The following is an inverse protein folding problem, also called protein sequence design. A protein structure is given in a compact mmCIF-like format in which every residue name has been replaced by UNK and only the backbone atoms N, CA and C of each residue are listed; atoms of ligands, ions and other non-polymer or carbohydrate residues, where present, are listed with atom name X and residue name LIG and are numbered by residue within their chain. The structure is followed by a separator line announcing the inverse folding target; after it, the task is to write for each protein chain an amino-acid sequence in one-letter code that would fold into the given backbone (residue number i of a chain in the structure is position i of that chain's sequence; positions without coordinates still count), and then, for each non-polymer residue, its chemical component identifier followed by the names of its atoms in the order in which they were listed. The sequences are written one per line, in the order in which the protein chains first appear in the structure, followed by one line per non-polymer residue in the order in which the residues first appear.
data_IF_876259778069
#
_entry.id   IF_876259778069
#
_cell.length_a   1.000
_cell.length_b   1.000
_cell.length_c   1.000
_cell.angle_alpha   90.00
_cell.angle_beta   90.00
_cell.angle_gamma   90.00
#
_symmetry.space_group_name_H-M   'P 1'
#
loop_
_entity.id
_entity.type
_entity.pdbx_description
1 polymer ?
#
# COMPACT_ATOMS: atom_id res chain seq x y z
N UNK A 1 41.35 -28.23 -5.58
CA UNK A 1 40.56 -26.75 -4.77
C UNK A 1 39.54 -26.75 -5.92
N UNK A 2 38.46 -26.08 -5.14
CA UNK A 2 37.13 -25.17 -6.02
C UNK A 2 36.66 -24.87 -4.87
N UNK A 3 36.98 -23.55 -4.47
CA UNK A 3 36.14 -22.70 -3.93
C UNK A 3 35.06 -21.90 -5.08
N UNK A 4 33.97 -22.44 -5.06
CA UNK A 4 32.77 -21.68 -5.77
C UNK A 4 32.74 -20.05 -5.48
N UNK A 5 32.84 -19.84 -6.40
CA UNK A 5 33.18 -18.28 -6.15
C UNK A 5 31.72 -17.96 -6.04
N UNK A 6 30.66 -17.33 -4.88
CA UNK A 6 29.50 -16.93 -5.28
C UNK A 6 29.20 -15.55 -4.88
N UNK A 7 28.32 -14.47 -5.73
CA UNK A 7 28.07 -12.93 -4.73
C UNK A 7 26.47 -13.03 -4.70
N UNK A 8 26.55 -12.43 -3.52
CA UNK A 8 24.89 -11.70 -3.29
C UNK A 8 24.87 -11.02 -3.43
N UNK A 9 24.11 -10.83 -4.23
CA UNK A 9 23.60 -9.26 -4.80
C UNK A 9 21.65 -8.97 -3.41
N UNK A 10 21.85 -7.55 -3.14
CA UNK A 10 20.45 -7.53 -2.20
C UNK A 10 20.39 -5.67 -2.79
N UNK A 11 19.07 -5.43 -2.90
CA UNK A 11 19.17 -4.54 -3.75
C UNK A 11 18.04 -3.54 -2.45
N UNK A 12 18.34 -1.95 -2.62
CA UNK A 12 18.57 -1.03 -1.34
C UNK A 12 16.55 -0.59 -2.15
N UNK A 13 15.67 -0.51 -1.03
CA UNK A 13 14.40 -0.63 -1.39
C UNK A 13 14.80 1.32 -1.26
N UNK A 14 13.72 1.86 -1.95
CA UNK A 14 13.32 3.32 -2.30
C UNK A 14 12.65 3.69 -1.37
N UNK A 15 12.94 5.00 -0.85
CA UNK A 15 12.06 5.87 -0.02
C UNK A 15 10.78 5.82 0.50
N UNK A 16 10.12 6.34 -1.11
CA UNK A 16 8.62 5.63 -1.11
C UNK A 16 8.03 4.62 -0.73
N UNK A 17 8.66 3.24 -0.97
CA UNK A 17 8.54 1.81 -1.60
C UNK A 17 9.12 1.33 0.37
N UNK A 18 9.94 1.82 1.18
CA UNK A 18 9.93 1.52 2.11
C UNK A 18 9.02 1.99 2.80
N UNK A 19 8.13 3.44 2.98
CA UNK A 19 7.41 3.91 3.25
C UNK A 19 5.76 3.29 3.60
N UNK A 20 5.54 3.05 2.23
CA UNK A 20 4.72 2.22 1.54
C UNK A 20 4.75 0.55 2.47
N UNK A 21 5.27 -0.13 2.50
CA UNK A 21 5.79 -1.39 3.09
C UNK A 21 5.33 -1.28 4.86
N UNK A 22 5.80 0.00 5.81
CA UNK A 22 5.79 0.32 6.78
C UNK A 22 4.66 0.59 6.91
N UNK A 23 3.54 1.19 6.52
CA UNK A 23 1.58 1.48 6.83
C UNK A 23 0.98 0.34 6.23
N UNK A 24 1.72 -0.60 5.56
CA UNK A 24 0.49 -1.40 5.03
C UNK A 24 0.50 -2.28 6.14
N UNK A 25 -0.94 -2.24 6.27
CA UNK A 25 -1.61 -3.10 7.29
C UNK A 25 -1.64 -2.93 8.76
N UNK A 26 -0.99 -1.70 8.89
CA UNK A 26 -0.95 -0.86 10.20
C UNK A 26 -1.90 -0.58 10.53
N UNK A 27 -2.53 -0.44 11.97
CA UNK A 27 -3.85 0.66 12.99
C UNK A 27 -3.01 1.41 12.80
N UNK A 28 -3.78 3.07 12.73
CA UNK A 28 -3.35 3.80 12.43
C UNK A 28 -3.90 5.03 13.47
N UNK A 29 -4.14 5.91 13.97
CA UNK A 29 -4.68 6.93 14.22
C UNK A 29 -4.95 7.88 13.42
N UNK A 30 -5.62 8.71 13.45
CA UNK A 30 -6.52 9.35 11.95
C UNK A 30 -5.28 10.26 11.53
N UNK A 31 -4.71 11.08 13.03
CA UNK A 31 -3.38 12.35 12.68
C UNK A 31 -2.33 11.66 11.64
N UNK A 32 -1.32 10.25 12.60
CA UNK A 32 -0.58 9.90 11.82
C UNK A 32 -0.90 9.38 10.28
N UNK A 33 -1.81 9.02 9.80
CA UNK A 33 -2.63 8.53 8.55
C UNK A 33 -2.65 9.57 7.89
N UNK A 34 -2.89 10.83 8.37
CA UNK A 34 -3.40 12.00 7.43
C UNK A 34 -2.08 12.77 7.10
N UNK A 35 -1.18 12.44 7.83
CA UNK A 35 0.34 13.53 7.67
C UNK A 35 0.94 12.43 6.82
N UNK A 36 1.08 11.12 7.35
CA UNK A 36 1.44 10.37 6.32
C UNK A 36 0.89 10.59 4.52
N UNK A 37 -0.61 10.57 4.69
CA UNK A 37 -1.00 10.84 3.14
C UNK A 37 -0.50 12.19 2.77
N UNK A 38 -0.32 13.06 3.43
CA UNK A 38 0.15 14.72 2.83
C UNK A 38 1.62 14.34 2.25
N UNK A 39 2.25 14.36 3.27
CA UNK A 39 3.89 13.59 3.09
C UNK A 39 4.12 13.01 1.42
N UNK A 40 3.28 12.56 1.29
CA UNK A 40 3.37 11.16 0.09
C UNK A 40 2.35 11.42 -1.12
N UNK A 41 1.47 12.76 -0.94
CA UNK A 41 0.12 13.39 -1.72
C UNK A 41 0.63 13.43 -3.33
N UNK A 42 1.90 13.37 -3.69
CA UNK A 42 2.37 13.61 -5.29
C UNK A 42 2.45 12.01 -5.21
N UNK A 43 2.29 10.73 -4.82
CA UNK A 43 2.93 9.53 -5.20
C UNK A 43 1.21 8.90 -5.22
N UNK A 44 0.22 9.47 -4.87
CA UNK A 44 -1.20 8.93 -4.48
C UNK A 44 -2.38 9.76 -5.56
N UNK A 45 -2.92 8.86 -5.81
CA UNK A 45 -3.97 9.00 -6.04
C UNK A 45 -5.53 8.31 -5.45
N UNK A 46 -6.67 9.12 -5.17
CA UNK A 46 -7.68 8.85 -4.49
C UNK A 46 -9.08 7.92 -5.17
N UNK A 47 -9.89 7.22 -4.68
CA UNK A 47 -10.89 6.62 -5.35
C UNK A 47 -12.04 6.32 -4.29
N UNK A 48 -13.10 6.64 -4.66
CA UNK A 48 -14.15 6.59 -4.28
C UNK A 48 -14.64 5.18 -4.14
N UNK A 49 -16.09 4.78 -3.49
CA UNK A 49 -16.57 3.41 -3.63
C UNK A 49 -16.97 2.43 -4.90
N UNK A 50 -17.14 3.77 -5.94
CA UNK A 50 -17.45 3.47 -7.20
C UNK A 50 -16.48 3.40 -8.30
N UNK A 51 -15.71 4.00 -7.24
CA UNK A 51 -13.67 4.29 -8.20
C UNK A 51 -13.76 5.38 -9.17
N UNK A 52 -14.20 6.47 -8.97
CA UNK A 52 -14.19 7.65 -9.38
C UNK A 52 -13.12 8.20 -8.43
N UNK A 53 -12.35 9.01 -9.63
CA UNK A 53 -11.06 9.52 -9.03
C UNK A 53 -11.68 10.88 -7.91
N UNK A 54 -10.63 11.32 -6.60
CA UNK A 54 -11.02 11.95 -5.70
C UNK A 54 -9.73 12.91 -5.84
N UNK A 55 -9.88 14.37 -5.84
CA UNK A 55 -8.75 15.00 -5.84
C UNK A 55 -7.99 14.62 -4.22
N UNK A 56 -7.01 14.75 -4.50
CA UNK A 56 -5.69 14.12 -3.12
C UNK A 56 -6.33 14.80 -1.78
N UNK A 57 -6.20 16.46 -2.10
CA UNK A 57 -6.67 17.35 -0.90
C UNK A 57 -7.61 17.30 -0.62
N UNK A 58 -8.99 17.21 -1.55
CA UNK A 58 -9.97 16.30 -0.46
C UNK A 58 -10.37 15.22 0.06
N UNK A 59 -9.76 13.96 -0.62
CA UNK A 59 -9.62 13.12 0.03
C UNK A 59 -8.83 13.05 1.23
N UNK A 60 -7.90 13.65 1.66
CA UNK A 60 -6.94 13.78 2.55
C UNK A 60 -7.26 14.82 3.63
N UNK A 61 -8.14 15.79 3.31
CA UNK A 61 -9.58 16.49 4.33
C UNK A 61 -10.10 15.89 4.73
N UNK A 62 -11.03 14.79 4.30
CA UNK A 62 -11.95 13.72 4.44
C UNK A 62 -11.57 12.78 5.57
N UNK A 63 -10.54 11.99 5.41
CA UNK A 63 -9.79 11.65 6.13
C UNK A 63 -9.83 12.19 7.66
N UNK A 64 -8.84 13.52 7.50
CA UNK A 64 -8.68 14.69 8.78
C UNK A 64 -9.98 14.54 9.80
N UNK A 65 -11.07 14.91 8.85
CA UNK A 65 -12.51 15.12 9.45
C UNK A 65 -13.49 13.65 9.88
N UNK A 66 -12.80 12.59 9.70
CA UNK A 66 -13.77 11.28 10.19
C UNK A 66 -13.59 11.44 12.05
N UNK A 67 -14.84 11.45 12.66
CA UNK A 67 -15.01 11.48 14.28
C UNK A 67 -15.58 10.35 14.48
N UNK A 68 -15.74 10.20 16.18
CA UNK A 68 -16.36 9.18 16.68
C UNK A 68 -17.73 8.93 15.96
N UNK A 69 -18.38 9.91 16.22
CA UNK A 69 -19.69 9.89 15.89
C UNK A 69 -19.62 10.04 14.78
N UNK A 70 -19.38 9.64 13.58
CA UNK A 70 -19.39 9.11 12.03
C UNK A 70 -19.10 7.77 12.35
N UNK A 71 -18.82 7.36 13.01
CA UNK A 71 -18.18 5.82 13.05
C UNK A 71 -19.20 5.04 14.05
N UNK A 72 -20.32 5.66 14.69
CA UNK A 72 -21.11 4.74 15.66
C UNK A 72 -22.02 4.01 15.76
N UNK A 73 -22.74 3.59 14.02
CA UNK A 73 -23.86 3.35 13.48
C UNK A 73 -23.86 1.97 12.88
N UNK A 74 -22.43 1.35 12.96
CA UNK A 74 -22.50 -0.11 12.22
C UNK A 74 -22.09 -1.42 12.95
N UNK A 75 -22.79 -1.09 14.21
CA UNK A 75 -22.80 -2.61 14.69
C UNK A 75 -23.90 -3.39 14.69
N UNK A 76 -23.28 -4.03 13.32
CA UNK A 76 -24.27 -5.12 13.62
C UNK A 76 -24.27 -5.38 11.44
N UNK A 77 -23.44 -6.40 11.45
CA UNK A 77 -23.48 -6.97 10.71
C UNK A 77 -21.96 -7.63 10.15
N UNK A 78 -21.87 -9.14 10.53
CA UNK A 78 -20.96 -10.76 10.78
C UNK A 78 -20.37 -10.16 9.28
N UNK A 79 -18.70 -10.24 9.09
CA UNK A 79 -18.20 -10.86 7.78
C UNK A 79 -17.15 -9.55 6.74
N UNK A 80 -15.94 -9.39 7.07
CA UNK A 80 -14.72 -8.43 7.02
C UNK A 80 -14.63 -7.98 5.39
N UNK A 81 -16.20 -7.53 5.08
CA UNK A 81 -16.11 -6.63 3.77
C UNK A 81 -17.50 -5.95 3.79
N UNK A 82 -18.45 -5.79 3.89
CA UNK A 82 -19.80 -5.27 4.15
C UNK A 82 -19.43 -4.49 4.93
N UNK A 83 -18.85 -4.86 6.37
CA UNK A 83 -18.72 -3.79 7.28
C UNK A 83 -17.79 -2.52 7.28
N UNK A 84 -16.82 -2.58 6.21
CA UNK A 84 -15.68 -1.19 6.15
C UNK A 84 -16.83 -0.64 5.20
N UNK A 85 -17.28 -1.06 4.18
CA UNK A 85 -18.45 -0.75 3.17
C UNK A 85 -18.96 0.24 3.80
N UNK A 86 -20.16 0.03 4.84
CA UNK A 86 -21.25 0.47 5.38
C UNK A 86 -20.70 1.43 6.50
N UNK A 87 -19.30 1.25 7.20
CA UNK A 87 -19.35 2.36 7.75
C UNK A 87 -18.65 3.40 7.39
N UNK A 88 -18.10 3.35 6.07
CA UNK A 88 -17.61 4.31 4.76
C UNK A 88 -19.30 4.97 4.66
N UNK A 89 -20.40 4.00 3.82
CA UNK A 89 -21.14 5.01 4.44
C UNK A 89 -21.74 5.99 5.12
N UNK A 90 -22.02 5.51 6.11
CA UNK A 90 -22.01 5.90 7.55
C UNK A 90 -21.30 7.54 8.06
N UNK A 91 -19.79 7.33 7.41
CA UNK A 91 -18.70 8.25 8.18
C UNK A 91 -19.33 9.55 6.94
N UNK A 92 -19.51 9.44 5.00
CA UNK A 92 -19.99 9.88 4.31
C UNK A 92 -20.72 10.46 4.67
N UNK A 93 -22.35 9.59 4.88
CA UNK A 93 -23.56 10.27 5.53
C UNK A 93 -23.63 11.82 6.11
N UNK A 94 -22.80 11.46 6.75
CA UNK A 94 -22.29 12.21 8.25
C UNK A 94 -21.59 13.57 8.24
N UNK A 95 -20.41 13.08 7.57
CA UNK A 95 -19.62 14.36 7.27
C UNK A 95 -19.68 15.38 5.83
N UNK A 96 -20.59 14.49 5.05
CA UNK A 96 -21.39 15.32 3.87
C UNK A 96 -19.63 15.16 2.85
N UNK A 97 -18.48 14.19 3.12
CA UNK A 97 -17.56 14.92 2.34
C UNK A 97 -17.54 13.47 1.44
N UNK A 98 -17.18 12.97 0.38
CA UNK A 98 -16.58 11.65 -0.03
C UNK A 98 -15.33 11.25 0.21
N UNK A 99 -15.77 10.03 0.88
CA UNK A 99 -14.27 9.34 1.36
C UNK A 99 -13.78 8.52 0.69
N UNK A 100 -12.43 8.33 0.75
CA UNK A 100 -11.77 7.34 -0.56
C UNK A 100 -12.29 6.03 0.08
N UNK A 101 -12.39 5.11 -0.84
CA UNK A 101 -12.57 3.31 -0.67
C UNK A 101 -10.84 3.25 -1.05
N UNK A 102 -10.26 3.54 -2.07
CA UNK A 102 -9.00 3.00 -2.57
C UNK A 102 -8.13 4.24 -2.89
N UNK A 103 -6.79 3.61 -2.52
CA UNK A 103 -5.82 4.83 -3.13
C UNK A 103 -4.80 4.10 -3.52
N UNK A 104 -3.94 4.40 -4.96
CA UNK A 104 -2.92 4.36 -5.88
C UNK A 104 -1.85 4.86 -5.34
N UNK A 105 -1.11 3.94 -4.85
CA UNK A 105 0.35 4.61 -4.84
C UNK A 105 1.47 4.29 -5.96
N UNK A 106 1.77 5.47 -7.10
CA UNK A 106 2.94 5.25 -7.51
C UNK A 106 4.65 5.55 -7.18
N UNK A 107 5.28 4.69 -6.92
CA UNK A 107 6.57 4.67 -7.05
C UNK A 107 7.56 3.56 -8.00
N UNK A 108 8.57 3.90 -7.88
CA UNK A 108 10.15 2.84 -7.83
C UNK A 108 10.23 1.85 -7.47
N UNK A 109 9.82 0.64 -6.61
CA UNK A 109 10.43 0.09 -5.58
C UNK A 109 11.81 0.03 -5.04
N UNK A 110 12.66 -0.28 -6.02
CA UNK A 110 14.12 -0.57 -6.13
C UNK A 110 14.75 0.18 -7.40
N UNK A 111 15.62 1.03 -7.09
CA UNK A 111 16.54 1.83 -8.43
C UNK A 111 16.75 0.75 -9.46
N UNK A 112 16.83 1.48 -10.38
CA UNK A 112 16.73 0.91 -12.07
C UNK A 112 16.07 -0.53 -12.70
N UNK A 113 14.44 -0.67 -11.30
CA UNK A 113 13.40 -1.46 -11.47
C UNK A 113 12.64 -0.48 -12.31
N UNK A 114 11.33 -0.81 -12.80
CA UNK A 114 10.16 0.18 -13.36
C UNK A 114 8.93 0.81 -11.66
N UNK A 115 8.64 1.85 -12.55
CA UNK A 115 7.77 2.50 -11.65
C UNK A 115 6.61 1.64 -11.49
N UNK A 116 5.78 1.20 -10.53
CA UNK A 116 4.72 0.67 -10.51
C UNK A 116 3.65 1.57 -9.29
N UNK A 117 2.09 1.14 -10.02
CA UNK A 117 0.89 1.53 -9.78
C UNK A 117 0.51 0.62 -8.44
N UNK A 118 0.86 0.66 -7.32
CA UNK A 118 0.66 0.21 -6.40
C UNK A 118 -1.36 0.43 -5.69
N UNK A 119 -2.29 -0.70 -5.71
CA UNK A 119 -3.52 -0.40 -4.98
C UNK A 119 -3.35 -0.43 -3.78
N UNK A 120 -3.93 0.55 -2.62
CA UNK A 120 -4.27 0.26 -1.74
C UNK A 120 -5.65 0.19 -1.29
N UNK A 121 -6.13 -1.11 -0.61
CA UNK A 121 -7.50 -1.24 0.26
C UNK A 121 -7.44 0.52 1.42
N UNK A 122 -8.19 1.35 1.42
CA UNK A 122 -8.48 1.84 2.60
C UNK A 122 -9.69 1.39 3.81
N UNK A 123 -9.62 1.41 4.91
CA UNK A 123 -10.46 0.86 5.68
C UNK A 123 -10.35 1.53 6.89
N UNK A 124 -11.70 1.78 7.60
CA UNK A 124 -12.01 2.11 9.21
C UNK A 124 -13.20 1.89 9.91
N UNK A 125 -12.04 1.64 11.04
CA UNK A 125 -12.11 0.80 12.01
C UNK A 125 -13.04 1.12 13.16
N UNK A 126 -14.38 0.68 13.73
CA UNK A 126 -14.87 1.72 14.51
C UNK A 126 -15.38 1.10 15.61
N UNK A 127 -14.64 -0.02 16.06
CA UNK A 127 -15.35 -0.99 17.20
C UNK A 127 -14.38 -0.50 18.98
N UNK A 128 -14.17 0.97 18.63
CA UNK A 128 -13.44 1.45 19.73
C UNK A 128 -13.90 2.74 19.92
N UNK A 129 -12.98 2.90 21.34
CA UNK A 129 -13.49 4.87 21.05
C UNK A 129 -12.83 5.68 20.11
N UNK A 130 -12.14 5.24 19.72
CA UNK A 130 -11.15 6.26 18.63
C UNK A 130 -11.46 5.21 17.22
N UNK A 131 -11.48 5.98 15.93
CA UNK A 131 -11.63 5.37 14.51
C UNK A 131 -10.15 5.02 14.53
N UNK A 132 -10.23 4.17 14.02
CA UNK A 132 -8.50 3.39 13.57
C UNK A 132 -8.57 2.87 12.14
N UNK A 133 -7.07 3.48 11.44
CA UNK A 133 -7.53 3.44 10.12
C UNK A 133 -6.81 2.49 9.47
N UNK A 134 -6.72 2.12 8.06
CA UNK A 134 -6.19 0.82 7.53
C UNK A 134 -5.71 1.29 6.34
N UNK A 135 -4.31 1.47 6.20
CA UNK A 135 -3.58 1.15 4.76
C UNK A 135 -3.35 -0.42 4.41
N UNK A 136 -4.17 -1.19 3.26
CA UNK A 136 -3.00 -2.21 2.44
C UNK A 136 -3.14 -2.62 1.07
N UNK A 137 -2.08 -2.83 1.25
CA UNK A 137 -1.55 -3.36 -0.32
C UNK A 137 -1.99 -4.38 -0.61
N UNK A 138 -3.07 -4.57 -1.73
CA UNK A 138 -3.47 -5.16 -2.84
C UNK A 138 -2.88 -6.04 -3.65
N UNK A 139 -2.80 -7.78 -2.53
CA UNK A 139 -1.73 -8.88 -3.54
C UNK A 139 -0.48 -8.39 -3.36
N UNK A 140 -0.22 -8.18 -2.42
CA UNK A 140 1.11 -7.99 -2.09
C UNK A 140 2.43 -8.78 -2.21
N UNK A 141 1.91 -10.12 -1.94
CA UNK A 141 3.01 -11.34 -2.33
C UNK A 141 3.00 -11.42 -4.16
N UNK A 142 2.13 -11.04 -4.79
CA UNK A 142 1.85 -11.17 -6.25
C UNK A 142 2.97 -9.87 -6.94
N UNK A 143 3.15 -8.55 -6.58
CA UNK A 143 3.68 -7.60 -6.54
C UNK A 143 5.18 -7.93 -6.20
N UNK A 144 5.33 -9.03 -4.78
CA UNK A 144 7.13 -8.76 -4.66
C UNK A 144 7.28 -9.98 -5.27
N UNK A 145 6.71 -10.67 -6.30
CA UNK A 145 7.18 -11.80 -7.11
C UNK A 145 7.12 -11.12 -8.50
N UNK A 146 6.74 -10.29 -9.02
CA UNK A 146 7.04 -9.53 -10.10
C UNK A 146 8.06 -8.87 -10.20
N UNK A 147 8.24 -8.09 -8.94
CA UNK A 147 9.39 -7.52 -8.76
C UNK A 147 10.81 -8.24 -8.79
N UNK A 148 10.68 -9.67 -8.28
CA UNK A 148 11.70 -10.24 -8.02
C UNK A 148 12.07 -10.87 -9.66
N UNK A 149 10.83 -11.18 -10.12
CA UNK A 149 11.23 -11.71 -11.53
C UNK A 149 12.00 -10.66 -12.85
N UNK A 150 11.57 -9.69 -12.20
CA UNK A 150 11.47 -8.46 -13.26
C UNK A 150 13.22 -8.15 -13.07
N UNK A 151 13.54 -8.03 -11.67
CA UNK A 151 14.98 -8.07 -11.28
C UNK A 151 15.81 -9.55 -11.93
N UNK A 152 15.09 -10.75 -11.92
CA UNK A 152 16.63 -11.69 -12.19
C UNK A 152 16.04 -11.49 -13.64
N UNK A 153 15.27 -11.37 -14.62
CA UNK A 153 15.78 -10.95 -16.00
C UNK A 153 16.41 -9.28 -16.71
N UNK A 154 16.22 -8.66 -15.58
CA UNK A 154 17.72 -7.93 -15.86
C UNK A 154 18.70 -8.46 -15.75
N UNK A 155 19.14 -9.10 -14.49
CA UNK A 155 20.06 -9.76 -14.08
C UNK A 155 20.52 -10.40 -15.46
N UNK A 156 19.52 -11.54 -16.18
CA UNK A 156 19.34 -12.77 -17.02
C UNK A 156 20.41 -11.80 -18.56
N UNK A 157 19.76 -11.13 -19.13
CA UNK A 157 20.34 -10.26 -20.10
C UNK A 157 21.40 -9.32 -20.03
N UNK A 158 21.80 -9.07 -18.50
CA UNK A 158 23.33 -8.40 -18.37
C UNK A 158 24.12 -9.37 -18.78
N UNK A 159 23.87 -10.84 -18.22
CA UNK A 159 24.90 -11.64 -18.52
C UNK A 159 25.04 -12.86 -19.36
N UNK A 160 24.01 -11.99 -20.48
CA UNK A 160 24.11 -13.20 -22.09
C UNK A 160 25.13 -13.11 -22.10
N UNK A 161 26.41 -12.69 -22.05
CA UNK A 161 27.41 -13.16 -22.45
C UNK A 161 28.72 -13.92 -21.65
N UNK A 162 27.74 -13.64 -20.41
CA UNK A 162 28.55 -14.60 -19.46
C UNK A 162 28.32 -16.30 -18.86
N UNK A 163 28.93 -17.06 -18.58
CA UNK A 163 28.26 -18.59 -18.19
C UNK A 163 28.01 -18.57 -16.82
N UNK A 164 27.77 -17.17 -16.14
CA UNK A 164 26.93 -17.00 -15.26
C UNK A 164 25.47 -17.42 -14.97
N UNK A 165 24.91 -18.26 -13.96
CA UNK A 165 23.76 -18.78 -14.14
C UNK A 165 23.25 -17.69 -12.99
N UNK A 166 21.98 -17.55 -12.87
CA UNK A 166 21.05 -16.12 -12.08
C UNK A 166 20.03 -17.29 -11.10
N UNK A 167 19.88 -17.28 -10.59
CA UNK A 167 18.64 -17.69 -9.40
C UNK A 167 17.98 -16.56 -8.23
N UNK A 168 16.89 -16.88 -7.84
CA UNK A 168 16.32 -15.91 -7.40
C UNK A 168 15.79 -16.93 -6.03
N UNK A 169 15.99 -16.39 -4.61
CA UNK A 169 15.50 -17.12 -3.93
C UNK A 169 16.18 -16.65 -2.19
N UNK A 170 15.56 -17.19 -1.18
CA UNK A 170 16.65 -17.01 -0.16
C UNK A 170 17.68 -18.56 0.17
N UNK A 171 18.86 -17.79 0.10
CA UNK A 171 19.83 -18.73 0.12
C UNK A 171 20.28 -18.92 1.99
N UNK A 172 20.46 -20.02 2.22
CA UNK A 172 21.02 -20.00 3.45
C UNK A 172 22.10 -21.15 3.32
N UNK A 173 23.44 -20.36 3.49
CA UNK A 173 24.64 -21.26 3.88
C UNK A 173 24.67 -22.36 4.81
#
# INVERSE_FOLDING_TARGET
GHADNTATVSLKKTSPFASLLNVNGRRQGQKELAEWLEDWRDNLMAFDAEGNVIDIKQAINAVRKITIEASRSADHEDRDFGASRSVMESVEAKSRDIMPAVFQFTCTPYDELSERAIKLRYSVLTGGDVPVLVLRIVQLEKLEEQIAQEFRDLLADKFEETEIQTYIGKFKA
#
